data_IF_538455316140
#
_entry.id   IF_538455316140
#
_cell.length_a   1.000
_cell.length_b   1.000
_cell.length_c   1.000
_cell.angle_alpha   90.00
_cell.angle_beta   90.00
_cell.angle_gamma   90.00
#
_symmetry.space_group_name_H-M   'P 1'
#
loop_
_entity.id
_entity.type
_entity.pdbx_description
1 polymer ?
#
# COMPACT_ATOMS: atom_id res chain seq x y z
N UNK A 1 -6.94 -33.55 6.91
CA UNK A 1 -6.62 -32.26 7.23
C UNK A 1 -6.19 -31.02 6.40
N UNK A 2 -6.64 -29.95 6.41
CA UNK A 2 -6.40 -29.36 5.40
C UNK A 2 -5.09 -27.89 6.05
N UNK A 3 -4.33 -27.66 5.35
CA UNK A 3 -3.35 -26.48 6.05
C UNK A 3 -3.70 -25.08 5.82
N UNK A 4 -3.91 -24.41 7.04
CA UNK A 4 -4.33 -22.67 6.72
C UNK A 4 -3.22 -22.28 6.50
N UNK A 5 -2.94 -20.74 5.93
CA UNK A 5 -2.09 -20.18 4.92
C UNK A 5 -2.86 -18.76 5.53
N UNK A 6 -1.92 -17.60 6.21
CA UNK A 6 -1.76 -16.60 6.70
C UNK A 6 -1.53 -15.60 5.79
N UNK A 7 -2.09 -14.13 5.48
CA UNK A 7 -1.26 -13.43 4.40
C UNK A 7 -1.60 -12.12 5.51
N UNK A 8 -0.68 -11.23 5.44
CA UNK A 8 -0.42 -10.17 6.50
C UNK A 8 0.39 -9.08 5.38
N UNK A 9 -0.46 -7.78 4.68
CA UNK A 9 0.24 -6.63 4.06
C UNK A 9 1.48 -6.31 4.99
N UNK A 10 2.59 -6.22 4.18
CA UNK A 10 3.66 -5.31 5.12
C UNK A 10 3.56 -4.02 5.43
N UNK A 11 2.39 -3.70 5.02
CA UNK A 11 1.96 -2.15 5.94
C UNK A 11 0.50 -2.40 6.63
N UNK A 12 0.47 -3.26 7.72
CA UNK A 12 -1.28 -3.46 8.21
C UNK A 12 -0.45 -2.92 9.62
N UNK A 13 -1.19 -2.64 10.69
CA UNK A 13 -0.68 -1.87 11.98
C UNK A 13 -0.29 -2.39 12.66
N UNK A 14 0.44 -3.60 12.75
CA UNK A 14 1.06 -4.02 13.74
C UNK A 14 2.52 -4.48 13.05
N UNK A 15 3.22 -4.41 11.55
CA UNK A 15 3.90 -4.48 11.13
C UNK A 15 4.83 -2.91 11.58
N UNK A 16 6.12 -3.36 11.92
CA UNK A 16 7.42 -3.02 12.19
C UNK A 16 8.37 -2.52 11.34
N UNK A 17 7.95 -1.04 10.60
CA UNK A 17 8.97 -0.88 9.38
C UNK A 17 10.14 -0.34 9.67
N UNK A 18 11.68 -0.72 9.20
CA UNK A 18 13.25 0.05 9.48
C UNK A 18 13.16 0.47 7.77
N UNK A 19 13.57 1.89 7.36
CA UNK A 19 13.78 2.87 6.49
C UNK A 19 13.01 2.30 5.03
N UNK A 20 11.49 1.79 5.02
CA UNK A 20 11.07 1.36 4.16
C UNK A 20 11.77 0.14 3.66
N UNK A 21 12.36 -0.75 4.38
CA UNK A 21 13.84 -1.54 3.88
C UNK A 21 13.60 -3.39 4.55
N UNK A 22 13.01 -3.05 5.56
CA UNK A 22 12.22 -4.31 6.55
C UNK A 22 11.21 -4.11 7.39
N UNK A 23 10.47 -5.08 7.13
CA UNK A 23 9.28 -5.25 7.31
C UNK A 23 8.80 -6.50 8.65
N UNK A 24 8.80 -6.37 9.58
CA UNK A 24 8.77 -7.03 10.91
C UNK A 24 7.16 -7.57 11.32
N UNK A 25 6.73 -8.80 11.54
CA UNK A 25 5.55 -9.03 12.14
C UNK A 25 5.53 -10.15 13.07
N UNK A 26 5.31 -9.93 14.47
CA UNK A 26 4.71 -11.15 14.84
C UNK A 26 3.57 -11.38 15.39
N UNK A 27 3.28 -12.84 15.29
CA UNK A 27 1.62 -13.07 15.35
C UNK A 27 1.65 -14.16 16.05
N UNK A 28 0.23 -14.55 17.15
CA UNK A 28 0.41 -15.58 18.00
C UNK A 28 -0.88 -15.96 17.59
N UNK A 29 -0.77 -17.38 18.01
CA UNK A 29 -1.98 -18.10 17.22
C UNK A 29 -2.57 -19.24 18.47
N UNK A 30 -3.83 -18.88 18.88
CA UNK A 30 -4.28 -19.96 20.10
C UNK A 30 -4.80 -20.99 19.57
N UNK A 31 -4.06 -22.06 19.39
CA UNK A 31 -5.30 -23.34 19.06
C UNK A 31 -5.57 -24.05 20.17
N UNK A 32 -6.87 -24.14 19.42
CA UNK A 32 -7.92 -25.16 20.92
C UNK A 32 -7.67 -26.49 20.15
N UNK A 33 -7.57 -26.88 21.78
CA UNK A 33 -7.08 -28.53 21.70
C UNK A 33 -7.93 -28.96 22.05
N UNK A 34 -8.66 -30.03 21.94
CA UNK A 34 -9.91 -30.97 22.16
C UNK A 34 -9.68 -31.32 23.57
N UNK A 35 -8.85 -31.42 24.18
CA UNK A 35 -8.41 -31.56 25.82
C UNK A 35 -7.76 -31.26 26.78
N UNK A 36 -7.10 -29.84 26.78
CA UNK A 36 -6.01 -29.46 27.33
C UNK A 36 -7.00 -28.38 28.20
N UNK A 37 -6.69 -28.03 29.32
CA UNK A 37 -7.45 -26.84 30.08
C UNK A 37 -6.90 -25.85 29.57
N UNK A 38 -5.96 -25.39 28.97
CA UNK A 38 -5.66 -23.74 28.02
C UNK A 38 -5.15 -24.26 26.35
N UNK A 39 -5.70 -23.54 25.80
CA UNK A 39 -5.11 -23.93 24.42
C UNK A 39 -3.33 -23.15 24.63
N UNK A 40 -2.79 -23.98 23.32
CA UNK A 40 -1.56 -23.92 23.35
C UNK A 40 -1.61 -22.63 22.13
N UNK A 41 -0.51 -22.03 22.84
CA UNK A 41 -0.10 -20.31 21.65
C UNK A 41 1.22 -20.43 21.36
N UNK A 42 1.19 -20.30 19.88
CA UNK A 42 2.34 -20.42 19.31
C UNK A 42 2.48 -18.85 18.46
N UNK A 43 4.19 -18.55 19.27
CA UNK A 43 4.43 -16.83 18.15
C UNK A 43 5.16 -16.98 17.61
N UNK A 44 4.72 -16.80 16.40
CA UNK A 44 5.47 -16.88 14.58
C UNK A 44 5.94 -15.24 14.44
N UNK A 45 7.61 -15.32 14.48
CA UNK A 45 7.87 -14.14 14.06
C UNK A 45 8.13 -14.32 12.16
N UNK A 46 7.91 -13.00 11.46
CA UNK A 46 7.99 -12.89 10.35
C UNK A 46 9.02 -11.78 9.63
N UNK A 47 10.03 -11.85 9.08
CA UNK A 47 10.98 -10.24 8.51
C UNK A 47 11.08 -10.69 7.25
N UNK A 48 10.77 -9.81 6.69
CA UNK A 48 10.71 -9.66 4.85
C UNK A 48 11.63 -8.39 4.90
N UNK A 49 13.03 -8.61 3.92
CA UNK A 49 13.63 -7.58 3.70
C UNK A 49 13.11 -7.08 1.85
N UNK A 50 13.34 -6.01 1.62
CA UNK A 50 13.02 -5.38 0.00
C UNK A 50 13.97 -4.45 -0.29
N UNK A 51 14.07 -4.62 -1.59
CA UNK A 51 15.30 -3.11 -1.93
C UNK A 51 14.15 -1.70 -2.00
N UNK A 52 15.12 -0.52 -1.79
CA UNK A 52 13.98 0.73 -2.15
C UNK A 52 13.18 0.59 -2.54
N UNK A 53 11.62 1.03 -1.94
CA UNK A 53 10.55 0.86 -2.96
C UNK A 53 10.97 2.46 -3.89
N UNK A 54 9.69 2.22 -5.06
CA UNK A 54 9.25 3.12 -5.71
C UNK A 54 8.48 4.07 -4.95
N UNK A 55 8.71 5.42 -5.34
CA UNK A 55 7.60 6.72 -4.98
C UNK A 55 6.32 5.73 -4.67
N UNK A 56 5.65 5.46 -5.36
CA UNK A 56 4.56 4.97 -5.22
C UNK A 56 4.45 3.16 -5.79
N UNK A 57 3.52 2.63 -4.49
CA UNK A 57 2.90 1.24 -4.50
C UNK A 57 1.82 1.17 -4.74
N UNK A 58 1.00 -0.18 -5.84
CA UNK A 58 -0.38 -0.28 -5.42
C UNK A 58 -0.33 -2.09 -5.74
N UNK A 59 -1.41 -2.53 -4.60
CA UNK A 59 -1.75 -3.67 -4.62
C UNK A 59 -3.00 -3.98 -4.85
N UNK A 60 -3.31 -4.71 -5.45
CA UNK A 60 -4.88 -5.04 -5.80
C UNK A 60 -5.14 -6.66 -4.93
N UNK A 61 -5.88 -6.82 -4.14
CA UNK A 61 -5.58 -8.49 -3.43
C UNK A 61 -7.34 -8.39 -4.09
N UNK A 62 -7.92 -9.56 -3.53
CA UNK A 62 -9.09 -10.02 -3.52
C UNK A 62 -10.13 -8.88 -3.42
N UNK A 63 -10.28 -8.24 -2.29
CA UNK A 63 -11.26 -7.96 -1.51
C UNK A 63 -10.82 -6.62 -1.26
N UNK A 64 -9.49 -5.76 -1.91
CA UNK A 64 -9.22 -4.32 -1.63
C UNK A 64 -8.43 -4.11 -2.52
N UNK A 65 -8.23 -2.59 -2.86
CA UNK A 65 -6.98 -2.35 -3.21
C UNK A 65 -6.37 -1.20 -2.40
N UNK A 66 -5.09 -1.45 -2.30
CA UNK A 66 -4.35 -0.35 -1.23
C UNK A 66 -3.59 0.33 -2.24
N UNK A 67 -3.07 1.28 -2.10
CA UNK A 67 -2.37 2.47 -2.55
C UNK A 67 -1.22 2.77 -1.61
N UNK A 68 0.47 3.16 -1.78
CA UNK A 68 1.56 3.19 -0.92
C UNK A 68 2.11 4.35 -1.31
N UNK A 69 2.46 5.55 -0.91
CA UNK A 69 2.88 6.38 -1.59
C UNK A 69 3.73 6.93 -0.54
N UNK A 70 5.36 7.33 -1.06
CA UNK A 70 6.32 7.94 -0.55
C UNK A 70 5.71 9.47 -0.59
N UNK A 71 6.06 9.93 0.96
CA UNK A 71 6.01 11.23 1.37
C UNK A 71 7.10 12.01 1.83
N UNK A 72 7.30 12.77 0.77
CA UNK A 72 8.25 13.46 1.52
C UNK A 72 8.15 15.04 1.95
N UNK A 73 7.61 14.55 2.79
CA UNK A 73 7.49 16.52 3.82
C UNK A 73 8.72 16.39 4.51
N UNK A 74 8.80 17.57 4.28
CA UNK A 74 10.03 18.49 4.88
C UNK A 74 10.32 18.56 6.49
N UNK A 75 11.23 17.30 6.93
CA UNK A 75 11.59 17.36 8.07
C UNK A 75 12.15 18.80 8.81
N UNK A 76 10.59 19.92 8.89
CA UNK A 76 10.98 20.44 9.95
C UNK A 76 11.91 20.78 10.89
N UNK A 77 13.38 20.80 11.11
CA UNK A 77 14.32 20.19 12.52
C UNK A 77 13.64 21.00 13.56
N UNK A 78 13.42 20.00 14.29
CA UNK A 78 13.17 20.18 15.75
C UNK A 78 14.29 20.69 16.15
N UNK A 79 14.33 21.74 17.31
CA UNK A 79 14.85 22.29 18.17
C UNK A 79 15.31 21.25 19.47
N UNK A 80 15.91 21.08 19.82
CA UNK A 80 16.13 20.02 21.10
C UNK A 80 15.71 20.55 22.12
N UNK A 81 14.67 19.90 22.15
CA UNK A 81 13.81 20.58 24.14
C UNK A 81 14.11 19.26 24.38
N UNK A 82 15.18 19.22 25.85
CA UNK A 82 15.74 18.22 26.63
C UNK A 82 14.92 17.11 27.42
N UNK A 83 14.69 16.01 27.05
CA UNK A 83 13.85 15.59 27.59
C UNK A 83 13.67 15.24 29.45
N UNK A 84 12.10 15.44 29.69
CA UNK A 84 11.99 14.95 31.06
C UNK A 84 10.79 14.01 31.44
N UNK A 85 10.98 12.62 31.76
CA UNK A 85 10.30 12.04 32.65
C UNK A 85 8.86 11.61 32.08
N UNK A 86 8.83 10.47 31.85
CA UNK A 86 7.72 9.45 32.75
C UNK A 86 6.54 8.41 30.89
N UNK A 87 6.61 7.20 31.53
CA UNK A 87 6.13 6.56 30.15
C UNK A 87 4.70 6.59 30.84
N UNK A 88 4.05 6.53 29.66
CA UNK A 88 2.11 6.40 29.13
C UNK A 88 2.08 5.70 27.98
N UNK A 89 0.92 4.38 28.38
CA UNK A 89 0.35 3.64 27.74
C UNK A 89 0.14 3.55 26.13
N UNK A 90 0.74 2.86 25.51
CA UNK A 90 0.43 2.78 23.78
C UNK A 90 -1.22 2.57 23.62
N UNK A 91 -1.67 3.51 23.33
CA UNK A 91 -2.92 3.64 22.35
C UNK A 91 -2.36 3.51 20.90
N UNK A 92 -3.30 3.15 19.96
CA UNK A 92 -2.41 2.81 18.61
C UNK A 92 -2.89 4.20 17.97
N UNK A 93 -2.24 3.94 16.44
CA UNK A 93 -2.72 4.99 15.87
C UNK A 93 -2.13 6.15 15.99
N UNK A 94 -0.84 6.46 16.43
CA UNK A 94 0.10 7.94 16.53
C UNK A 94 1.09 7.84 16.83
N UNK A 95 1.79 7.07 15.44
CA UNK A 95 3.55 7.25 15.00
C UNK A 95 3.48 8.67 14.85
N UNK A 96 3.22 9.45 15.11
CA UNK A 96 3.78 11.17 14.58
C UNK A 96 5.21 11.26 15.08
N UNK A 97 6.07 10.75 13.50
CA UNK A 97 6.99 11.13 13.34
C UNK A 97 7.42 11.99 12.68
N UNK A 98 6.72 12.81 12.40
CA UNK A 98 7.06 14.03 11.80
C UNK A 98 6.29 15.42 12.26
N UNK A 99 5.41 15.45 13.02
CA UNK A 99 4.57 16.49 13.49
C UNK A 99 3.20 17.33 13.08
N UNK A 100 2.95 16.61 11.36
CA UNK A 100 2.50 16.26 10.43
C UNK A 100 0.83 15.52 10.93
N UNK A 101 -0.27 16.64 11.02
CA UNK A 101 -1.68 16.01 11.12
C UNK A 101 -2.36 16.31 9.90
N UNK A 102 -2.50 14.45 9.80
CA UNK A 102 -3.55 14.49 8.57
C UNK A 102 -5.27 15.05 8.41
N UNK A 103 -5.34 16.52 8.06
CA UNK A 103 -6.67 16.91 8.39
C UNK A 103 -8.12 17.17 7.32
N UNK A 104 -7.44 16.40 6.50
CA UNK A 104 -8.68 16.25 5.33
C UNK A 104 -8.62 15.82 3.97
N UNK A 105 -8.95 14.77 3.20
CA UNK A 105 -8.97 13.86 2.48
C UNK A 105 -10.16 14.05 1.37
N UNK A 106 -9.65 14.86 0.26
CA UNK A 106 -10.25 14.46 -0.57
C UNK A 106 -10.38 13.67 -1.62
N UNK A 107 -11.79 13.11 -1.93
CA UNK A 107 -11.68 12.03 -3.15
C UNK A 107 -11.98 12.50 -4.93
N UNK A 108 -11.49 12.18 -5.68
CA UNK A 108 -11.75 12.66 -7.02
C UNK A 108 -12.19 11.44 -7.69
N UNK A 109 -12.74 11.27 -8.71
CA UNK A 109 -13.68 13.14 -9.44
C UNK A 109 -15.28 14.00 -8.56
N UNK A 110 -15.58 12.64 -7.46
CA UNK A 110 -16.46 13.20 -6.59
C UNK A 110 -16.48 14.58 -6.07
N UNK A 111 -15.05 14.90 -5.67
CA UNK A 111 -14.83 16.43 -4.96
C UNK A 111 -15.01 16.24 -3.42
N UNK A 112 -15.36 14.67 -2.94
CA UNK A 112 -16.05 14.68 -1.22
C UNK A 112 -14.93 15.04 -0.73
N UNK A 113 -14.92 15.53 0.67
CA UNK A 113 -13.50 16.39 1.50
C UNK A 113 -14.38 15.89 2.68
N UNK A 114 -13.71 14.72 3.25
CA UNK A 114 -13.80 14.00 4.59
C UNK A 114 -12.48 14.10 5.74
N UNK A 115 -12.60 14.30 6.99
CA UNK A 115 -11.51 13.86 7.83
C UNK A 115 -11.37 12.40 7.62
N UNK A 116 -10.33 12.20 8.50
CA UNK A 116 -9.34 10.91 8.76
C UNK A 116 -10.47 10.06 9.21
N UNK A 117 -11.23 11.12 10.70
CA UNK A 117 -12.32 9.55 11.13
C UNK A 117 -13.62 9.16 10.73
N UNK A 118 -13.95 10.18 9.70
CA UNK A 118 -15.05 10.09 8.87
C UNK A 118 -14.44 8.88 7.63
N UNK A 119 -13.73 9.00 7.41
CA UNK A 119 -12.94 7.98 6.01
C UNK A 119 -13.10 7.06 6.65
N UNK A 120 -12.45 6.28 7.54
CA UNK A 120 -12.66 5.41 8.53
C UNK A 120 -13.61 4.95 8.75
N UNK A 121 -14.51 5.89 9.41
CA UNK A 121 -16.16 4.84 9.48
C UNK A 121 -16.82 4.89 8.25
N UNK A 122 -16.19 4.96 7.04
CA UNK A 122 -16.60 4.58 6.06
C UNK A 122 -15.85 3.87 5.36
N UNK A 123 -15.06 2.79 6.26
CA UNK A 123 -14.48 1.74 5.64
C UNK A 123 -13.29 1.23 4.91
N UNK A 124 -12.62 3.05 4.80
CA UNK A 124 -11.72 2.97 4.00
C UNK A 124 -10.53 2.91 5.27
N UNK A 125 -9.41 2.34 5.38
CA UNK A 125 -8.21 2.06 5.82
C UNK A 125 -7.23 3.54 5.42
N UNK A 126 -6.61 4.32 6.05
CA UNK A 126 -6.32 5.32 5.91
C UNK A 126 -4.73 5.66 7.29
N UNK A 127 -3.62 4.88 7.04
CA UNK A 127 -2.55 5.21 8.00
C UNK A 127 -1.22 6.08 7.18
N UNK A 128 -0.93 6.51 8.00
CA UNK A 128 0.50 7.62 7.92
C UNK A 128 1.72 6.72 8.76
N UNK A 129 2.58 6.24 8.33
CA UNK A 129 3.74 5.88 8.42
C UNK A 129 5.22 7.09 8.37
N UNK A 130 6.26 6.44 9.04
CA UNK A 130 7.38 7.58 8.83
C UNK A 130 7.56 7.97 7.58
N UNK A 131 7.62 7.35 6.57
CA UNK A 131 7.80 7.28 5.16
C UNK A 131 6.99 7.81 3.84
N UNK A 132 5.74 7.09 4.80
CA UNK A 132 4.96 6.71 3.43
C UNK A 132 2.90 7.24 4.19
N UNK A 133 2.24 7.44 3.02
CA UNK A 133 0.87 7.79 2.93
C UNK A 133 0.19 6.29 2.28
N UNK A 134 -0.25 5.36 3.24
CA UNK A 134 -1.58 4.33 2.83
C UNK A 134 -2.69 4.54 2.80
N UNK A 135 -3.23 4.47 1.87
CA UNK A 135 -4.95 4.19 1.62
C UNK A 135 -5.11 2.55 1.20
N UNK A 136 -6.58 2.27 1.90
CA UNK A 136 -6.83 1.22 1.35
C UNK A 136 -8.40 1.31 1.28
N UNK A 137 -9.08 1.06 0.29
CA UNK A 137 -10.50 0.85 -0.07
C UNK A 137 -11.15 -0.35 -1.05
N UNK A 138 -12.29 -0.83 -0.52
CA UNK A 138 -12.78 -2.29 -0.43
C UNK A 138 -13.05 -1.51 -2.33
N UNK A 139 -12.68 -2.80 -3.15
CA UNK A 139 -13.08 -2.59 -4.58
C UNK A 139 -15.26 -1.89 -5.06
N UNK A 140 -15.81 -2.18 -4.21
CA UNK A 140 -16.72 -1.69 -4.45
C UNK A 140 -17.44 -0.56 -3.88
N UNK A 141 -16.79 0.72 -3.04
CA UNK A 141 -16.23 1.23 -1.96
C UNK A 141 -16.96 2.65 -3.35
N UNK A 142 -17.80 3.58 -2.52
CA UNK A 142 -18.71 4.58 -2.88
C UNK A 142 -18.02 5.22 -4.10
N UNK A 143 -16.92 5.60 -3.23
CA UNK A 143 -15.63 6.74 -4.15
C UNK A 143 -15.20 6.17 -4.69
N UNK A 144 -15.01 5.15 -5.38
CA UNK A 144 -14.10 4.48 -6.37
C UNK A 144 -15.07 4.34 -7.97
N UNK A 145 -14.42 4.23 -9.00
CA UNK A 145 -15.11 4.65 -10.52
C UNK A 145 -14.09 3.45 -11.10
N UNK A 146 -15.29 3.51 -12.45
CA UNK A 146 -14.46 2.60 -13.23
C UNK A 146 -13.97 3.38 -14.20
N UNK A 147 -12.67 3.23 -15.10
CA UNK A 147 -12.22 3.63 -16.21
C UNK A 147 -11.13 2.62 -16.80
N UNK A 148 -11.61 2.72 -18.09
CA UNK A 148 -10.95 2.23 -19.24
C UNK A 148 -9.32 2.82 -19.29
N UNK A 149 -8.38 2.23 -19.03
CA UNK A 149 -7.32 1.91 -19.40
C UNK A 149 -6.54 0.81 -20.52
N UNK A 150 -6.22 1.99 -21.63
CA UNK A 150 -5.45 1.05 -22.44
C UNK A 150 -6.92 -0.37 -23.08
N UNK A 151 -7.94 -0.09 -22.87
CA UNK A 151 -8.51 -1.10 -23.25
C UNK A 151 -9.19 -2.01 -22.50
N UNK A 152 -8.25 -1.96 -20.99
CA UNK A 152 -9.06 -2.44 -19.73
C UNK A 152 -9.46 -1.75 -18.82
N UNK A 153 -10.42 -2.57 -18.30
CA UNK A 153 -11.86 -2.15 -17.61
C UNK A 153 -10.99 -2.03 -16.10
N UNK A 154 -10.62 -0.66 -15.42
CA UNK A 154 -9.85 -0.89 -13.92
C UNK A 154 -10.97 -0.18 -13.05
N UNK A 155 -10.73 -0.46 -11.81
CA UNK A 155 -11.38 0.09 -11.21
C UNK A 155 -10.33 1.17 -10.53
N UNK A 156 -10.41 2.41 -9.93
CA UNK A 156 -9.93 3.66 -9.96
C UNK A 156 -10.33 4.12 -8.17
N UNK A 157 -9.39 4.28 -7.38
CA UNK A 157 -9.59 4.97 -6.06
C UNK A 157 -8.53 6.98 -6.16
N UNK A 158 -8.96 7.67 -6.38
CA UNK A 158 -7.92 9.06 -6.29
C UNK A 158 -8.63 9.87 -5.51
N UNK A 159 -7.19 9.93 -4.66
CA UNK A 159 -7.37 11.03 -3.42
C UNK A 159 -6.10 11.67 -3.28
N UNK A 160 -6.45 13.02 -1.97
CA UNK A 160 -6.00 14.04 -2.34
C UNK A 160 -5.81 14.42 -0.40
N UNK A 161 -4.72 14.18 -0.07
CA UNK A 161 -4.41 14.00 1.55
C UNK A 161 -3.73 15.40 1.93
N UNK A 162 -4.68 16.37 2.60
CA UNK A 162 -3.51 17.62 3.29
C UNK A 162 -2.70 17.21 4.95
N UNK A 163 -1.67 17.32 4.99
CA UNK A 163 -1.28 16.92 6.17
C UNK A 163 -1.05 18.43 6.87
N UNK A 164 -1.25 18.95 7.71
CA UNK A 164 -0.58 20.07 8.28
C UNK A 164 0.54 19.90 9.60
N UNK A 165 1.10 21.22 9.66
CA UNK A 165 2.11 21.09 10.36
C UNK A 165 2.38 22.91 11.04
N UNK A 166 1.89 23.24 11.88
CA UNK A 166 1.67 24.55 12.42
C UNK A 166 1.23 25.45 10.69
N UNK A 167 2.03 26.28 10.54
CA UNK A 167 1.53 26.84 8.88
C UNK A 167 1.99 26.49 7.56
N UNK A 168 2.31 24.79 7.96
CA UNK A 168 2.52 24.62 6.20
C UNK A 168 1.58 24.02 6.37
N UNK A 169 0.87 23.77 4.81
CA UNK A 169 -0.03 22.51 4.35
C UNK A 169 0.58 21.94 3.37
N UNK A 170 0.94 20.39 3.27
CA UNK A 170 1.37 19.52 2.15
C UNK A 170 0.36 18.72 1.47
N UNK A 171 -0.13 18.69 0.06
CA UNK A 171 -0.78 17.69 -0.23
C UNK A 171 0.04 16.70 -0.95
N UNK A 172 -1.04 15.68 -0.46
CA UNK A 172 0.10 14.05 -1.39
C UNK A 172 -1.31 13.09 -1.78
N UNK A 173 -0.92 13.14 -3.20
CA UNK A 173 -1.74 12.29 -4.68
C UNK A 173 -1.56 11.14 -4.11
N UNK A 174 -2.60 10.47 -3.84
CA UNK A 174 -2.81 9.31 -3.50
C UNK A 174 -3.46 8.51 -4.36
N UNK A 175 -3.33 7.21 -5.45
CA UNK A 175 -4.31 6.64 -6.28
C UNK A 175 -4.00 5.17 -6.79
N UNK A 176 -5.06 4.41 -6.35
CA UNK A 176 -4.91 2.90 -6.41
C UNK A 176 -5.79 2.49 -7.62
N UNK A 177 -5.43 1.48 -8.68
CA UNK A 177 -5.90 0.87 -9.71
C UNK A 177 -5.66 -0.34 -10.29
N UNK A 178 -6.81 -0.94 -10.38
CA UNK A 178 -7.24 -2.22 -10.36
C UNK A 178 -7.75 -3.13 -11.34
N UNK A 179 -7.42 -3.91 -12.06
CA UNK A 179 -8.09 -4.33 -12.97
C UNK A 179 -9.62 -5.03 -12.31
N UNK A 180 -11.15 -4.85 -13.11
CA UNK A 180 -11.91 -5.44 -12.89
C UNK A 180 -11.94 -7.19 -13.14
N UNK A 181 -12.93 -7.94 -12.59
CA UNK A 181 -13.30 -8.95 -13.08
C UNK A 181 -13.39 -9.10 -14.56
N UNK A 182 -14.05 -8.29 -15.45
CA UNK A 182 -14.20 -8.54 -16.47
C UNK A 182 -12.73 -8.08 -17.60
N UNK A 183 -11.45 -7.99 -16.70
CA UNK A 183 -10.42 -7.85 -17.41
C UNK A 183 -9.40 -9.40 -17.95
N UNK A 184 -10.76 -10.08 -17.14
CA UNK A 184 -10.39 -11.83 -17.60
C UNK A 184 -11.13 -12.14 -18.21
N UNK A 185 -10.80 -12.82 -19.28
CA UNK A 185 -11.50 -13.93 -20.11
C UNK A 185 -10.77 -15.24 -19.95
N UNK A 186 -11.84 -16.07 -20.15
CA UNK A 186 -11.93 -17.47 -19.87
C UNK A 186 -12.41 -18.46 -21.09
N UNK A 187 -11.23 -19.09 -21.50
CA UNK A 187 -12.08 -20.23 -22.83
C UNK A 187 -11.46 -21.38 -22.40
N UNK A 188 -12.16 -22.76 -22.75
CA UNK A 188 -12.01 -23.70 -22.40
C UNK A 188 -10.90 -23.87 -22.37
N UNK A 189 -9.96 -23.22 -23.12
CA UNK A 189 -8.57 -24.18 -23.13
C UNK A 189 -7.44 -22.60 -22.39
N UNK A 190 -7.99 -21.64 -22.55
CA UNK A 190 -6.86 -21.05 -21.80
C UNK A 190 -7.45 -19.82 -21.02
N UNK A 191 -7.06 -19.03 -19.86
CA UNK A 191 -7.22 -18.38 -19.31
C UNK A 191 -5.89 -16.76 -19.38
N UNK A 192 -7.03 -15.60 -19.90
CA UNK A 192 -6.33 -14.50 -20.56
C UNK A 192 -6.63 -13.30 -19.11
N UNK A 193 -5.12 -12.98 -18.54
CA UNK A 193 -5.21 -11.36 -18.29
C UNK A 193 -5.30 -10.20 -19.35
N UNK A 194 -5.38 -9.62 -19.25
CA UNK A 194 -5.13 -7.65 -19.64
C UNK A 194 -4.86 -7.24 -18.72
N UNK A 195 -3.81 -7.03 -19.05
CA UNK A 195 -2.66 -6.01 -17.47
C UNK A 195 -2.25 -4.94 -18.60
N UNK A 196 -2.56 -3.54 -18.09
CA UNK A 196 -1.55 -2.20 -19.17
C UNK A 196 -0.72 -2.39 -18.77
N UNK A 197 0.53 -2.76 -19.98
CA UNK A 197 1.90 -2.03 -19.29
C UNK A 197 2.79 -0.85 -18.73
N UNK A 198 1.84 0.10 -19.23
CA UNK A 198 1.74 0.93 -18.71
C UNK A 198 0.70 1.97 -18.10
N UNK A 199 0.34 2.35 -17.13
CA UNK A 199 0.01 3.05 -16.05
C UNK A 199 -0.08 4.49 -16.09
N UNK A 200 0.69 4.79 -16.89
CA UNK A 200 1.02 6.17 -17.29
C UNK A 200 0.16 7.03 -17.90
N UNK A 201 -0.24 8.71 -17.44
CA UNK A 201 -0.49 8.55 -16.35
C UNK A 201 -2.15 9.16 -15.87
N UNK A 202 -3.08 8.77 -14.86
CA UNK A 202 -4.30 9.43 -14.95
C UNK A 202 -3.69 10.66 -13.96
N UNK A 203 -2.17 11.39 -14.02
CA UNK A 203 -2.36 12.66 -12.95
C UNK A 203 -1.29 13.05 -14.11
N UNK A 204 -1.09 14.56 -13.58
CA UNK A 204 0.22 15.21 -14.29
C UNK A 204 1.28 14.69 -13.83
N UNK A 205 2.26 14.22 -14.27
CA UNK A 205 3.47 13.05 -13.98
C UNK A 205 4.70 14.61 -13.89
N UNK A 206 5.81 14.58 -12.98
CA UNK A 206 6.82 14.80 -12.91
C UNK A 206 7.38 13.07 -13.62
N UNK A 207 9.13 13.64 -14.33
CA UNK A 207 9.45 13.12 -15.59
C UNK A 207 10.30 11.69 -14.23
N UNK A 208 9.71 10.48 -14.34
CA UNK A 208 10.99 8.99 -13.73
C UNK A 208 11.70 8.42 -15.17
N UNK A 209 13.04 8.13 -15.32
CA UNK A 209 13.32 7.61 -16.32
C UNK A 209 13.28 6.08 -16.57
N UNK A 210 12.70 6.06 -17.80
CA UNK A 210 12.18 4.46 -18.38
C UNK A 210 13.11 3.70 -17.86
N UNK A 211 12.56 2.41 -17.23
CA UNK A 211 13.55 1.00 -17.66
C UNK A 211 12.29 -0.04 -18.40
N UNK A 212 12.66 -0.71 -19.30
CA UNK A 212 12.12 -1.90 -19.97
C UNK A 212 12.43 -3.26 -19.60
N UNK A 213 11.39 -3.66 -18.70
CA UNK A 213 10.92 -5.30 -18.95
C UNK A 213 10.21 -5.83 -19.88
N UNK A 214 10.88 -7.26 -20.17
CA UNK A 214 10.09 -7.81 -21.26
C UNK A 214 9.95 -8.99 -20.74
N UNK A 215 8.90 -9.76 -20.93
CA UNK A 215 8.97 -11.45 -20.39
C UNK A 215 8.34 -12.31 -21.57
N UNK A 216 8.87 -13.57 -21.53
CA UNK A 216 8.90 -14.79 -22.15
C UNK A 216 8.56 -15.97 -21.44
N UNK A 217 7.25 -16.31 -21.95
CA UNK A 217 6.69 -17.93 -21.17
C UNK A 217 7.17 -19.24 -22.28
N UNK A 218 7.53 -20.12 -21.11
CA UNK A 218 8.31 -21.66 -21.92
C UNK A 218 7.51 -22.76 -20.85
N UNK A 219 6.68 -23.37 -20.98
CA UNK A 219 5.92 -24.27 -20.68
C UNK A 219 6.37 -25.08 -19.42
N UNK A 220 7.54 -24.74 -18.74
CA UNK A 220 8.03 -25.86 -17.83
C UNK A 220 9.10 -24.87 -16.52
N UNK A 221 7.89 -24.29 -16.02
CA UNK A 221 8.59 -23.93 -14.79
C UNK A 221 9.12 -22.60 -15.05
N UNK A 222 8.95 -21.83 -13.57
CA UNK A 222 9.78 -20.10 -13.63
C UNK A 222 10.95 -20.37 -13.55
N UNK A 223 11.58 -19.50 -14.26
CA UNK A 223 13.01 -18.80 -14.74
C UNK A 223 13.14 -17.54 -14.83
N UNK A 224 13.73 -17.04 -13.72
CA UNK A 224 13.59 -15.29 -13.62
C UNK A 224 15.19 -15.02 -14.72
N UNK A 225 15.32 -14.87 -15.85
CA UNK A 225 16.66 -13.98 -16.28
C UNK A 225 16.54 -12.48 -16.41
N UNK A 226 17.28 -11.71 -15.59
CA UNK A 226 17.91 -10.43 -16.05
C UNK A 226 18.62 -10.13 -17.18
N UNK A 227 18.44 -9.53 -17.73
CA UNK A 227 19.13 -9.11 -18.74
C UNK A 227 19.67 -7.60 -18.50
N UNK A 228 20.49 -7.21 -18.66
CA UNK A 228 21.38 -6.43 -18.30
C UNK A 228 21.62 -5.40 -20.03
N UNK A 229 21.00 -4.02 -19.88
CA UNK A 229 21.15 -3.51 -21.07
C UNK A 229 22.84 -3.05 -21.92
N UNK A 230 23.25 -3.79 -22.76
CA UNK A 230 24.43 -3.04 -23.10
C UNK A 230 23.95 -1.77 -23.68
N UNK A 231 25.27 -0.77 -23.19
CA UNK A 231 25.89 0.44 -23.41
C UNK A 231 25.66 0.65 -25.07
N UNK A 232 24.85 1.44 -25.92
CA UNK A 232 24.76 1.82 -26.47
C UNK A 232 25.20 3.55 -26.78
N UNK A 233 26.01 4.19 -27.18
CA UNK A 233 27.45 5.02 -27.30
C UNK A 233 26.32 5.87 -28.58
N UNK A 234 25.98 6.77 -28.37
CA UNK A 234 26.19 7.90 -28.93
C UNK A 234 25.86 9.44 -28.07
#
# INVERSE_FOLDING_TARGET
>A
MGNAIFFASLQNCFSQTMDDKMFSLVMQFRLPGNHMTEDPVYRVGKTCSYTPWTSREILCDRNYMEVSVRRTLPDIQTVPEQPTGGPKARRGAEAVASGYKMTAVVFSPSKKVMNVDEVQRKGYAIANTPTRLVLRSPHNAEETYLQNVAGVPMRVLSTSTFFEQKWLVTRVDATAVCPTPGAVAFTPEVITWYMPKHIDPLFPLMPSPCWRCTWELTLRGWTLRKWLPETTRF
#
